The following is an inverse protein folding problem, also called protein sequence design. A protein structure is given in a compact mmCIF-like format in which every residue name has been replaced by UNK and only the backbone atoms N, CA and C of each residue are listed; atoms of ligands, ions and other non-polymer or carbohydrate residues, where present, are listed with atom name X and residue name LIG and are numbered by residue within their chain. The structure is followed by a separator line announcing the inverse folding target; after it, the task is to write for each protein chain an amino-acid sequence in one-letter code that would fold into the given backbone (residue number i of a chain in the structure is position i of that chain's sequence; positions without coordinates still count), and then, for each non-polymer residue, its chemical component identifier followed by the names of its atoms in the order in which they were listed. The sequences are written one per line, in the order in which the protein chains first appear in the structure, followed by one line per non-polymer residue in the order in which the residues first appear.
data_IF_155234171969
#
_entry.id   IF_155234171969
#
_cell.length_a   1.000
_cell.length_b   1.000
_cell.length_c   1.000
_cell.angle_alpha   90.00
_cell.angle_beta   90.00
_cell.angle_gamma   90.00
#
_symmetry.space_group_name_H-M   'P 1'
#
loop_
_entity.id
_entity.type
_entity.pdbx_description
1 polymer ?
#
# COMPACT_ATOMS: atom_id res chain seq x y z
N UNK A 1 -21.88 -8.57 -9.58
CA UNK A 1 -20.89 -9.15 -9.97
C UNK A 1 -20.17 -7.64 -9.88
N UNK A 2 -18.72 -6.94 -9.66
CA UNK A 2 -18.68 -6.25 -9.65
C UNK A 2 -17.91 -5.85 -11.18
N UNK A 3 -17.79 -4.68 -11.89
CA UNK A 3 -17.65 -4.58 -13.17
C UNK A 3 -16.58 -4.06 -13.29
N UNK A 4 -15.92 -3.51 -12.28
CA UNK A 4 -14.55 -3.01 -12.38
C UNK A 4 -13.27 -3.92 -12.73
N UNK A 5 -13.32 -5.04 -12.36
CA UNK A 5 -12.26 -5.52 -13.25
C UNK A 5 -12.10 -5.94 -14.22
N UNK A 6 -13.48 -5.67 -14.93
CA UNK A 6 -13.51 -6.24 -16.58
C UNK A 6 -13.45 -4.85 -17.39
N UNK A 7 -12.79 -3.82 -17.47
CA UNK A 7 -12.08 -2.73 -17.77
C UNK A 7 -10.80 -3.26 -18.18
N UNK A 8 -10.87 -2.58 -19.76
CA UNK A 8 -9.41 -3.14 -20.25
C UNK A 8 -8.30 -2.63 -19.87
N UNK A 9 -7.97 -1.53 -19.09
CA UNK A 9 -6.88 -1.22 -18.57
C UNK A 9 -7.15 -1.73 -17.01
N UNK A 10 -7.44 -2.40 -16.33
CA UNK A 10 -7.81 -3.10 -15.29
C UNK A 10 -7.03 -4.25 -15.63
N UNK A 11 -5.86 -4.63 -14.65
CA UNK A 11 -4.96 -5.61 -14.63
C UNK A 11 -5.26 -6.37 -12.80
N UNK A 12 -5.99 -7.61 -12.79
CA UNK A 12 -6.04 -8.34 -11.68
C UNK A 12 -4.15 -9.02 -11.48
N UNK A 13 -3.79 -9.22 -10.28
CA UNK A 13 -3.03 -9.83 -9.95
C UNK A 13 -3.28 -10.67 -8.76
N UNK A 14 -2.74 -11.67 -8.48
CA UNK A 14 -3.44 -12.97 -6.85
C UNK A 14 -1.82 -13.11 -6.87
N UNK A 15 -1.38 -12.63 -5.45
CA UNK A 15 -0.52 -13.19 -4.86
C UNK A 15 -0.06 -12.18 -4.04
N UNK A 16 1.16 -12.29 -3.44
CA UNK A 16 1.76 -11.53 -2.40
C UNK A 16 2.24 -10.18 -2.93
N UNK A 17 1.75 -9.14 -2.52
CA UNK A 17 1.82 -7.00 -2.72
C UNK A 17 3.04 -7.41 -2.51
N UNK A 18 3.94 -7.51 -1.88
CA UNK A 18 5.22 -7.37 -1.16
C UNK A 18 6.20 -7.76 -2.41
N UNK A 19 5.67 -8.89 -3.02
CA UNK A 19 6.79 -9.47 -3.81
C UNK A 19 6.53 -8.70 -5.19
N UNK A 20 5.27 -8.42 -5.09
CA UNK A 20 4.89 -7.85 -6.51
C UNK A 20 5.41 -6.37 -6.44
N UNK A 21 5.50 -5.42 -5.76
CA UNK A 21 6.40 -4.35 -4.84
C UNK A 21 7.73 -4.28 -5.53
N UNK A 22 8.14 -5.44 -5.17
CA UNK A 22 9.83 -5.37 -5.38
C UNK A 22 10.28 -5.53 -6.91
N UNK A 23 9.58 -6.30 -7.71
CA UNK A 23 9.71 -6.31 -8.94
C UNK A 23 9.48 -4.81 -9.72
N UNK A 24 9.01 -3.99 -9.39
CA UNK A 24 8.49 -3.13 -9.89
C UNK A 24 9.48 -1.65 -9.78
N UNK A 25 10.57 -0.86 -10.17
CA UNK A 25 11.04 0.26 -10.21
C UNK A 25 10.42 1.64 -10.72
N UNK A 26 10.17 2.45 -10.01
CA UNK A 26 10.27 3.95 -11.14
C UNK A 26 8.89 3.41 -12.30
N UNK A 27 7.90 2.69 -11.45
CA UNK A 27 6.96 1.79 -12.83
C UNK A 27 5.26 2.89 -12.42
N UNK A 28 5.41 3.44 -11.12
CA UNK A 28 3.71 4.17 -10.99
C UNK A 28 3.83 5.64 -11.05
N UNK A 29 2.91 6.01 -11.38
CA UNK A 29 2.57 7.29 -10.78
C UNK A 29 2.20 7.30 -9.42
N UNK A 30 0.86 6.50 -9.33
CA UNK A 30 0.02 6.79 -8.11
C UNK A 30 0.14 5.52 -7.30
N UNK A 31 0.20 4.99 -6.19
CA UNK A 31 0.30 3.68 -5.29
C UNK A 31 -1.22 4.06 -4.07
N UNK A 32 -1.84 3.32 -4.58
CA UNK A 32 -2.92 3.19 -3.41
C UNK A 32 -3.10 2.06 -2.70
N UNK A 33 -3.15 1.63 -1.07
CA UNK A 33 -2.58 0.87 -0.53
C UNK A 33 -4.27 0.41 0.34
N UNK A 34 -5.60 0.16 0.00
CA UNK A 34 -6.55 -0.40 0.65
C UNK A 34 -6.25 -1.53 1.37
N UNK A 35 -6.15 -1.67 2.63
CA UNK A 35 -5.49 -2.90 3.30
C UNK A 35 -6.73 -2.63 4.42
N UNK A 36 -6.77 -3.86 5.23
CA UNK A 36 -7.73 -3.84 6.70
C UNK A 36 -6.68 -3.52 7.57
N UNK A 37 -7.34 -3.16 8.95
CA UNK A 37 -7.07 -2.51 10.26
C UNK A 37 -5.15 -3.53 10.25
N UNK A 38 -4.41 -3.10 11.04
CA UNK A 38 -2.95 -3.59 11.65
C UNK A 38 -2.80 -4.30 12.37
N UNK A 39 -4.22 -5.65 12.37
CA UNK A 39 -4.14 -6.73 12.82
C UNK A 39 -3.76 -8.02 11.96
N UNK A 40 -2.89 -9.04 12.84
CA UNK A 40 -2.37 -10.15 11.75
C UNK A 40 -1.10 -9.36 10.61
N UNK A 41 -1.46 -10.26 9.54
CA UNK A 41 -0.43 -9.87 8.26
C UNK A 41 -0.49 -8.60 7.59
N UNK A 42 -1.42 -7.62 8.01
CA UNK A 42 -1.32 -6.37 7.92
C UNK A 42 -0.25 -5.48 8.34
N UNK A 43 0.15 -6.04 9.67
CA UNK A 43 0.77 -5.07 10.58
C UNK A 43 2.18 -5.00 9.49
N UNK A 44 2.47 -5.89 8.85
CA UNK A 44 3.81 -5.41 7.89
C UNK A 44 3.57 -3.91 6.75
N UNK A 45 2.36 -3.84 6.45
CA UNK A 45 2.09 -2.70 5.68
C UNK A 45 1.83 -1.37 6.50
N UNK A 46 2.11 -1.33 7.53
CA UNK A 46 2.44 -0.43 8.67
C UNK A 46 3.63 0.24 8.94
N UNK A 47 5.00 -0.85 8.44
CA UNK A 47 6.73 -0.71 8.84
C UNK A 47 7.15 -0.11 8.04
N UNK A 48 8.12 0.29 8.35
CA UNK A 48 9.19 1.58 7.29
C UNK A 48 9.82 0.50 5.86
N UNK A 49 10.01 -0.99 6.15
CA UNK A 49 10.19 -1.75 5.14
C UNK A 49 8.80 -1.36 3.77
N UNK A 50 7.95 -1.47 4.03
CA UNK A 50 6.77 -1.58 3.35
C UNK A 50 6.83 0.16 2.72
N UNK A 51 6.95 1.31 3.20
CA UNK A 51 7.07 2.50 2.66
C UNK A 51 8.02 2.98 1.93
N UNK A 52 9.32 1.81 2.13
CA UNK A 52 10.40 1.92 1.42
C UNK A 52 10.10 1.48 -0.22
N UNK A 53 9.35 0.31 -0.11
CA UNK A 53 9.00 -0.78 -1.68
C UNK A 53 8.22 0.39 -2.68
N UNK A 54 7.29 0.82 -1.65
CA UNK A 54 6.37 2.02 -1.66
C UNK A 54 7.22 3.17 -3.00
N UNK A 55 8.36 4.02 -2.32
CA UNK A 55 8.49 4.92 -2.55
C UNK A 55 9.77 3.93 -3.91
N UNK A 56 10.54 2.68 -3.45
CA UNK A 56 11.09 3.00 -4.83
C UNK A 56 10.34 2.28 -6.04
N UNK A 57 9.08 1.67 -5.99
CA UNK A 57 8.01 1.73 -6.77
C UNK A 57 7.40 2.87 -7.56
N UNK A 58 7.58 4.09 -7.11
CA UNK A 58 6.85 4.97 -7.48
C UNK A 58 8.05 6.01 -8.16
N UNK A 59 7.14 6.72 -9.41
CA UNK A 59 8.07 7.31 -10.28
C UNK A 59 8.05 8.60 -9.61
N UNK A 60 9.20 9.56 -10.03
CA UNK A 60 9.95 10.44 -9.67
C UNK A 60 8.65 11.89 -9.75
N UNK A 61 7.68 12.48 -8.35
CA UNK A 61 6.95 12.98 -8.67
C UNK A 61 5.53 12.44 -7.92
N UNK A 62 5.68 10.69 -7.98
CA UNK A 62 4.60 10.12 -7.54
C UNK A 62 3.77 10.22 -6.31
N UNK A 63 2.84 10.11 -5.86
CA UNK A 63 1.96 9.59 -4.30
C UNK A 63 1.46 8.67 -4.55
N UNK A 64 1.48 8.26 -2.35
CA UNK A 64 1.22 7.61 -2.27
C UNK A 64 -0.08 7.84 -1.42
N UNK A 65 -1.21 6.85 -1.78
CA UNK A 65 -2.31 7.04 -0.73
C UNK A 65 -2.34 5.78 0.09
N UNK A 66 -2.40 5.47 1.52
CA UNK A 66 -2.44 4.37 1.73
C UNK A 66 -4.17 4.63 3.17
N UNK A 67 -4.86 3.33 3.38
CA UNK A 67 -5.75 3.70 5.10
C UNK A 67 -4.65 4.21 6.05
N UNK A 68 -5.00 5.08 6.81
CA UNK A 68 -4.55 4.89 8.24
C UNK A 68 -5.42 4.79 9.07
N UNK A 69 -5.11 4.00 10.26
CA UNK A 69 -5.78 3.46 11.15
C UNK A 69 -7.19 4.32 11.52
N UNK A 70 -8.53 3.48 11.67
CA UNK A 70 -9.74 4.08 12.20
C UNK A 70 -9.43 5.00 13.35
N UNK A 71 -8.74 4.68 14.33
CA UNK A 71 -8.75 5.52 15.72
C UNK A 71 -7.37 6.28 15.79
N UNK A 72 -7.23 7.60 15.41
CA UNK A 72 -6.44 8.62 15.47
C UNK A 72 -5.55 8.97 17.07
N UNK A 73 -6.70 8.39 18.01
CA UNK A 73 -6.26 8.35 19.54
C UNK A 73 -5.86 7.49 20.38
N UNK A 74 -6.28 6.39 19.42
CA UNK A 74 -5.79 4.81 20.11
C UNK A 74 -4.75 4.03 19.39
N UNK A 75 -4.54 4.36 17.82
CA UNK A 75 -3.39 3.77 17.24
C UNK A 75 -2.39 4.79 16.40
N UNK A 76 -2.91 5.83 16.54
CA UNK A 76 -1.43 6.64 15.95
C UNK A 76 -0.48 7.14 17.29
N UNK A 77 -0.75 6.86 18.03
CA UNK A 77 0.52 7.19 18.97
C UNK A 77 1.73 6.05 19.22
N UNK A 78 1.40 4.78 18.45
CA UNK A 78 2.40 3.85 18.59
C UNK A 78 3.00 4.21 17.34
N UNK A 79 2.92 5.08 15.97
CA UNK A 79 3.62 4.99 15.09
C UNK A 79 4.66 6.62 14.95
N UNK A 80 3.81 7.03 15.75
CA UNK A 80 4.21 8.71 15.62
C UNK A 80 4.79 9.24 17.17
N UNK A 81 4.69 8.29 17.78
CA UNK A 81 5.35 8.67 19.41
C UNK A 81 7.19 8.51 19.18
N UNK A 82 7.68 9.45 20.30
CA UNK A 82 9.11 9.18 20.64
C UNK A 82 9.65 8.02 20.76
#
# INVERSE_FOLDING_TARGET
MSKGFDHPKSKTHVGDGFKFLADYKNSFDVIITDSSDPEGPAESLFQKSYFQLLHDALREGGVISTQGCRFPFLYCGKLWGP
#
